data_IF_663849323454
#
_entry.id   IF_663849323454
#
_cell.length_a   1.000
_cell.length_b   1.000
_cell.length_c   1.000
_cell.angle_alpha   90.00
_cell.angle_beta   90.00
_cell.angle_gamma   90.00
#
_symmetry.space_group_name_H-M   'P 1'
#
loop_
_entity.id
_entity.type
_entity.pdbx_description
1 polymer ?
#
# COMPACT_ATOMS: atom_id res chain seq x y z
N UNK A 1 14.47 29.43 -7.14
CA UNK A 1 15.58 27.92 -6.69
C UNK A 1 15.05 27.25 -6.32
N UNK A 2 15.04 26.00 -6.04
CA UNK A 2 14.63 24.81 -5.99
C UNK A 2 15.67 24.29 -4.58
N UNK A 3 15.50 24.25 -3.45
CA UNK A 3 15.96 23.38 -2.45
C UNK A 3 17.07 21.81 -3.01
N UNK A 4 18.35 22.50 -2.64
CA UNK A 4 19.57 21.22 -3.04
C UNK A 4 18.72 19.65 -2.37
N UNK A 5 18.36 19.17 -3.21
CA UNK A 5 17.92 17.85 -2.86
C UNK A 5 18.78 16.75 -1.92
N UNK A 6 17.74 16.98 -0.78
CA UNK A 6 18.93 16.40 0.82
C UNK A 6 19.46 15.06 0.38
N UNK A 7 20.83 14.14 0.58
CA UNK A 7 20.68 12.89 -0.01
C UNK A 7 21.00 12.43 1.78
N UNK A 8 19.61 10.88 2.32
CA UNK A 8 20.25 10.71 3.34
C UNK A 8 19.94 9.44 2.71
N UNK A 9 21.74 8.63 2.83
CA UNK A 9 21.99 7.58 2.60
C UNK A 9 22.27 7.57 1.01
N UNK A 10 21.77 6.21 0.29
CA UNK A 10 21.37 6.29 -0.71
C UNK A 10 20.21 6.47 -1.60
N UNK A 11 19.57 7.42 -0.50
CA UNK A 11 18.16 8.07 -0.77
C UNK A 11 18.29 9.86 -1.18
N UNK A 12 18.08 9.97 -2.42
CA UNK A 12 17.53 11.05 -2.87
C UNK A 12 16.44 11.92 -2.10
N UNK A 13 16.04 12.57 -0.77
CA UNK A 13 14.90 13.03 -0.40
C UNK A 13 14.24 14.64 -1.34
N UNK A 14 13.55 14.43 -2.73
CA UNK A 14 12.98 15.53 -3.14
C UNK A 14 11.41 15.70 -2.93
N UNK A 15 11.22 16.64 -2.32
CA UNK A 15 9.36 17.01 -2.60
C UNK A 15 8.75 17.29 -4.02
N UNK A 16 9.71 17.04 -4.83
CA UNK A 16 9.42 16.64 -6.74
C UNK A 16 8.78 15.13 -6.83
N UNK A 17 9.30 14.28 -6.32
CA UNK A 17 9.54 12.49 -6.61
C UNK A 17 7.62 12.69 -6.40
N UNK A 18 6.74 13.52 -6.02
CA UNK A 18 5.01 13.27 -6.22
C UNK A 18 4.07 11.93 -7.22
N UNK A 19 5.03 12.12 -8.55
CA UNK A 19 4.78 11.36 -9.87
C UNK A 19 6.06 10.12 -9.64
N UNK A 20 5.34 8.70 -9.99
CA UNK A 20 6.25 7.97 -10.73
C UNK A 20 6.54 8.08 -11.96
N UNK A 21 7.68 8.16 -12.87
CA UNK A 21 8.40 8.22 -14.06
C UNK A 21 7.51 7.32 -15.10
N UNK A 22 7.37 7.67 -16.20
CA UNK A 22 6.57 6.37 -16.79
C UNK A 22 7.49 5.18 -17.46
N UNK A 23 8.76 5.16 -17.49
CA UNK A 23 9.84 4.48 -17.22
C UNK A 23 9.76 3.25 -16.20
N UNK A 24 9.64 3.72 -14.79
CA UNK A 24 8.97 2.67 -13.73
C UNK A 24 7.97 2.40 -13.85
N UNK A 25 6.49 2.65 -14.64
CA UNK A 25 4.92 1.97 -14.68
C UNK A 25 5.51 0.49 -15.30
N UNK A 26 6.17 0.11 -16.41
CA UNK A 26 6.28 -0.60 -17.20
C UNK A 26 7.78 -0.99 -17.17
N UNK A 27 8.12 -2.22 -17.74
CA UNK A 27 7.54 -3.26 -16.68
C UNK A 27 7.84 -3.55 -14.64
N UNK A 28 6.65 -3.73 -14.17
CA UNK A 28 7.00 -3.27 -12.73
C UNK A 28 7.90 -4.45 -12.71
N UNK A 29 8.16 -3.95 -11.08
CA UNK A 29 8.82 -5.28 -10.33
C UNK A 29 8.35 -6.90 -10.43
N UNK A 30 6.67 -6.74 -10.27
CA UNK A 30 6.44 -8.00 -10.00
C UNK A 30 6.11 -8.45 -11.48
N UNK A 31 6.10 -8.00 -12.41
CA UNK A 31 6.00 -8.38 -13.77
C UNK A 31 7.48 -8.85 -14.08
N UNK A 32 8.68 -8.31 -13.85
CA UNK A 32 10.08 -8.30 -13.90
C UNK A 32 9.86 -9.75 -13.21
N UNK A 33 9.63 -10.46 -12.22
CA UNK A 33 9.15 -11.94 -11.33
C UNK A 33 8.30 -12.66 -11.82
N UNK A 34 8.04 -12.36 -12.95
CA UNK A 34 6.95 -13.34 -13.67
C UNK A 34 5.82 -13.43 -13.71
N UNK A 35 5.10 -11.94 -12.87
CA UNK A 35 3.84 -12.18 -12.47
C UNK A 35 2.65 -11.92 -14.36
N UNK A 36 1.98 -11.97 -14.42
CA UNK A 36 0.90 -11.73 -15.33
C UNK A 36 0.55 -9.95 -14.92
N UNK A 37 0.53 -9.74 -16.14
CA UNK A 37 0.20 -7.83 -15.68
C UNK A 37 -1.56 -7.47 -15.39
N UNK A 38 -2.31 -8.54 -15.73
CA UNK A 38 -3.79 -8.51 -15.87
C UNK A 38 -4.22 -9.07 -13.65
N UNK A 39 -3.13 -10.39 -13.63
CA UNK A 39 -3.23 -10.31 -12.42
C UNK A 39 -2.42 -9.77 -11.21
N UNK A 40 -1.69 -9.00 -11.88
CA UNK A 40 -0.75 -8.48 -11.02
C UNK A 40 -1.81 -6.64 -10.65
N UNK A 41 -2.84 -6.21 -11.96
CA UNK A 41 -3.53 -5.29 -11.59
C UNK A 41 -4.91 -5.87 -10.89
N UNK A 42 -5.28 -6.79 -11.10
CA UNK A 42 -6.45 -7.34 -9.64
C UNK A 42 -6.20 -7.94 -8.37
N UNK A 43 -4.70 -7.87 -8.33
CA UNK A 43 -4.15 -8.05 -6.74
C UNK A 43 -3.92 -6.81 -6.23
N UNK A 44 -3.84 -5.56 -7.33
CA UNK A 44 -3.51 -3.99 -6.90
C UNK A 44 -5.37 -3.46 -5.99
N UNK A 45 -6.41 -3.62 -7.40
CA UNK A 45 -7.24 -3.69 -7.21
C UNK A 45 -7.54 -4.26 -5.44
N UNK A 46 -7.44 -5.73 -5.54
CA UNK A 46 -8.34 -5.97 -4.22
C UNK A 46 -7.46 -5.41 -2.76
N UNK A 47 -6.64 -5.54 -3.37
CA UNK A 47 -5.58 -4.72 -2.24
C UNK A 47 -5.99 -3.53 -1.62
N UNK A 48 -6.32 -2.60 -2.59
CA UNK A 48 -7.39 -1.54 -2.32
C UNK A 48 -8.20 -1.18 -1.69
N UNK A 49 -9.22 -2.56 -2.46
CA UNK A 49 -10.69 -2.55 -1.58
C UNK A 49 -10.62 -3.28 -0.38
N UNK A 50 -9.56 -4.02 0.41
CA UNK A 50 -8.73 -4.84 1.55
C UNK A 50 -8.28 -3.03 2.43
N UNK A 51 -7.85 -2.30 1.89
CA UNK A 51 -7.45 -1.45 2.76
C UNK A 51 -8.93 -0.22 3.14
N UNK A 52 -9.59 -0.18 1.92
CA UNK A 52 -10.68 0.94 2.59
C UNK A 52 -11.84 -0.05 3.17
N UNK A 53 -12.26 -1.04 2.91
CA UNK A 53 -12.85 -2.36 4.06
C UNK A 53 -12.27 -2.21 5.39
N UNK A 54 -10.92 -2.85 5.50
CA UNK A 54 -10.23 -2.40 6.67
C UNK A 54 -10.59 -1.50 7.40
N UNK A 55 -10.36 0.03 6.80
CA UNK A 55 -10.42 1.17 7.20
C UNK A 55 -11.79 1.66 7.83
N UNK A 56 -12.76 1.41 7.08
CA UNK A 56 -13.93 1.52 7.82
C UNK A 56 -14.56 0.31 8.81
N UNK A 57 -13.93 -0.80 8.75
CA UNK A 57 -14.23 -1.42 9.98
C UNK A 57 -13.11 -0.77 11.48
N UNK A 58 -11.94 -0.24 10.96
CA UNK A 58 -11.25 0.24 12.12
C UNK A 58 -12.01 1.75 12.57
N UNK A 59 -12.85 2.11 11.95
CA UNK A 59 -13.60 3.85 11.86
C UNK A 59 -12.16 4.71 11.79
N UNK A 60 -11.67 4.48 10.41
CA UNK A 60 -10.32 5.27 10.23
C UNK A 60 -11.41 6.63 8.98
N UNK A 61 -10.56 7.82 9.21
CA UNK A 61 -10.70 9.08 8.03
C UNK A 61 -10.49 8.69 7.10
N UNK A 62 -11.07 9.31 5.71
CA UNK A 62 -11.53 8.80 4.61
C UNK A 62 -9.87 8.98 3.86
N UNK A 63 -9.56 10.14 4.42
CA UNK A 63 -7.67 10.94 4.01
C UNK A 63 -7.12 9.68 4.67
N UNK A 64 -6.79 8.84 5.93
CA UNK A 64 -6.18 7.44 6.10
C UNK A 64 -6.50 6.34 5.16
N UNK A 65 -7.53 6.21 4.55
CA UNK A 65 -7.70 5.06 3.44
C UNK A 65 -7.43 5.63 2.66
N UNK A 66 -7.49 6.45 2.27
CA UNK A 66 -7.04 7.08 0.68
C UNK A 66 -5.19 7.13 1.06
N UNK A 67 -4.65 7.72 2.24
CA UNK A 67 -2.84 7.98 2.02
C UNK A 67 -2.50 5.83 2.01
N UNK A 68 -3.64 5.51 2.72
CA UNK A 68 -2.64 3.79 2.76
C UNK A 68 -3.08 3.01 1.74
N UNK A 69 -3.97 3.25 0.55
CA UNK A 69 -3.66 3.15 -0.90
C UNK A 69 -2.49 3.52 -1.34
N UNK A 70 -2.45 4.88 -1.69
CA UNK A 70 -1.37 5.39 -1.69
C UNK A 70 -0.01 4.64 -1.89
N UNK A 71 0.50 4.34 -0.75
CA UNK A 71 1.18 4.30 -0.03
C UNK A 71 1.61 2.37 -0.42
N UNK A 72 0.33 1.86 -0.53
CA UNK A 72 0.55 0.47 -1.21
C UNK A 72 0.95 0.22 -2.84
N UNK A 73 0.27 1.20 -3.38
CA UNK A 73 0.60 1.24 -4.89
C UNK A 73 2.26 2.00 -5.23
N UNK A 74 2.68 2.73 -4.22
CA UNK A 74 3.64 3.20 -4.15
C UNK A 74 4.87 2.02 -4.08
N UNK A 75 4.42 0.83 -2.92
CA UNK A 75 4.97 0.07 -2.56
C UNK A 75 5.59 -0.98 -3.75
N UNK A 76 4.24 -1.55 -4.48
CA UNK A 76 4.48 -2.23 -5.29
C UNK A 76 4.86 -1.94 -6.97
N UNK A 77 5.49 -0.27 -7.03
CA UNK A 77 6.23 0.29 -7.68
C UNK A 77 7.88 0.24 -7.65
N UNK A 78 7.40 -0.59 -6.43
CA UNK A 78 9.36 -0.53 -5.67
C UNK A 78 9.64 -2.08 -5.36
N UNK A 79 8.63 -2.77 -5.37
CA UNK A 79 9.00 -4.15 -4.96
C UNK A 79 7.71 -5.33 -5.43
N UNK A 80 8.07 -6.25 -5.92
CA UNK A 80 7.49 -7.56 -6.21
C UNK A 80 6.11 -7.72 -5.61
N UNK A 81 4.79 -8.09 -6.03
CA UNK A 81 4.16 -9.03 -5.23
C UNK A 81 4.31 -10.43 -5.40
N UNK A 82 5.22 -10.65 -5.94
CA UNK A 82 5.80 -12.56 -5.61
C UNK A 82 6.56 -12.43 -4.52
N UNK A 83 7.10 -11.48 -4.34
CA UNK A 83 7.58 -11.51 -3.15
C UNK A 83 7.86 -11.29 -1.78
N UNK A 84 6.51 -10.58 -1.79
CA UNK A 84 5.37 -10.04 -0.41
C UNK A 84 4.19 -9.87 -0.81
N UNK A 85 3.66 -10.45 0.04
CA UNK A 85 2.36 -11.05 -0.03
C UNK A 85 1.27 -9.29 -0.18
N UNK A 86 0.27 -9.42 -0.64
CA UNK A 86 -0.71 -8.53 -0.95
C UNK A 86 -1.32 -8.36 0.51
N UNK A 87 -1.91 -8.93 1.07
CA UNK A 87 -2.61 -8.80 2.35
C UNK A 87 -1.78 -8.30 3.58
N UNK A 88 -0.03 -8.99 3.69
CA UNK A 88 0.13 -8.24 4.60
C UNK A 88 0.66 -6.95 4.31
N UNK A 89 0.85 -6.52 3.33
CA UNK A 89 1.05 -4.78 2.46
C UNK A 89 0.18 -4.22 3.10
N UNK A 90 -1.07 -4.71 2.51
CA UNK A 90 -2.37 -3.89 2.87
C UNK A 90 -2.16 -3.68 4.49
N UNK A 91 -2.38 -4.43 5.85
CA UNK A 91 -2.47 -4.01 6.99
C UNK A 91 -0.83 -3.33 7.15
N UNK A 92 -0.06 -3.65 6.60
CA UNK A 92 1.20 -2.72 6.82
C UNK A 92 0.89 -1.02 6.48
N UNK A 93 0.25 -0.96 5.25
CA UNK A 93 0.26 0.37 4.64
C UNK A 93 -1.00 1.17 5.49
N UNK A 94 -1.77 0.34 5.97
CA UNK A 94 -3.32 1.25 7.07
C UNK A 94 -2.83 1.24 8.20
N UNK A 95 -1.91 0.43 8.96
CA UNK A 95 -1.38 1.21 10.13
C UNK A 95 -0.35 1.93 9.86
N UNK A 96 0.19 2.21 8.80
CA UNK A 96 1.34 3.43 9.01
C UNK A 96 0.54 4.43 8.44
N UNK A 97 -0.27 4.43 7.26
CA UNK A 97 -1.35 5.69 7.29
C UNK A 97 -2.06 6.13 8.52
N UNK A 98 -2.83 5.26 9.16
CA UNK A 98 -2.99 5.60 10.54
C UNK A 98 -2.61 6.68 11.37
N UNK A 99 -0.89 6.31 11.31
CA UNK A 99 -0.31 6.87 12.11
C UNK A 99 -0.03 8.36 11.61
N UNK A 100 0.72 8.11 10.20
CA UNK A 100 0.78 9.34 9.37
C UNK A 100 -0.82 10.79 9.42
N UNK A 101 -1.89 10.13 9.66
CA UNK A 101 -2.55 11.17 9.92
C UNK A 101 -3.60 11.21 11.20
N UNK A 102 -2.25 11.17 12.22
CA UNK A 102 -2.43 10.92 13.94
C UNK A 102 -4.15 10.44 14.03
N UNK A 103 -4.19 9.15 13.55
CA UNK A 103 -5.48 8.49 13.63
C UNK A 103 -5.34 6.60 14.14
N UNK A 104 -4.34 6.91 14.60
CA UNK A 104 -3.58 5.47 15.07
C UNK A 104 -4.54 4.38 15.47
N UNK A 105 -4.26 3.04 15.14
CA UNK A 105 -4.81 2.25 15.95
C UNK A 105 -3.74 1.16 16.22
N UNK A 106 -4.13 0.39 17.20
CA UNK A 106 -3.35 -0.74 17.66
C UNK A 106 -3.17 -1.83 16.43
N UNK A 107 -1.80 -2.10 16.12
CA UNK A 107 -1.52 -3.75 15.44
C UNK A 107 -2.89 -4.89 15.75
N UNK A 108 -2.85 -5.37 16.86
CA UNK A 108 -3.91 -5.85 17.25
C UNK A 108 -5.05 -5.85 16.64
N UNK A 109 -5.69 -4.87 16.80
CA UNK A 109 -7.03 -4.34 15.88
C UNK A 109 -7.18 -3.95 14.12
N UNK A 110 -5.67 -3.67 13.63
CA UNK A 110 -5.77 -3.98 12.46
C UNK A 110 -5.85 -5.56 12.03
N UNK A 111 -4.94 -6.18 12.70
CA UNK A 111 -4.87 -7.80 12.15
C UNK A 111 -6.56 -8.46 12.66
N UNK A 112 -6.87 -8.43 13.32
CA UNK A 112 -8.33 -8.72 13.83
C UNK A 112 -9.47 -8.25 12.75
N UNK A 113 -9.15 -7.16 12.45
CA UNK A 113 -10.13 -6.80 11.40
C UNK A 113 -9.61 -7.71 9.83
N UNK A 114 -8.67 -7.42 9.32
CA UNK A 114 -8.26 -8.16 8.19
C UNK A 114 -8.59 -9.96 8.36
N UNK A 115 -8.43 -10.51 9.77
CA UNK A 115 -8.75 -11.99 9.57
C UNK A 115 -10.10 -12.00 9.51
N UNK A 116 -10.91 -10.84 10.44
CA UNK A 116 -12.89 -10.72 10.28
C UNK A 116 -12.79 -10.81 8.79
N UNK A 117 -12.71 -9.93 7.91
CA UNK A 117 -12.55 -9.80 6.75
C UNK A 117 -12.39 -11.19 6.02
N UNK A 118 -11.76 -11.92 6.24
CA UNK A 118 -11.28 -13.26 5.16
C UNK A 118 -12.15 -14.06 5.73
N UNK A 119 -12.30 -14.19 7.44
CA UNK A 119 -13.31 -15.27 7.54
C UNK A 119 -15.00 -15.21 6.40
N UNK A 120 -15.61 -14.05 6.57
CA UNK A 120 -16.27 -13.26 5.80
C UNK A 120 -16.28 -13.61 4.23
N UNK A 121 -15.39 -13.68 3.88
CA UNK A 121 -14.99 -13.31 2.35
C UNK A 121 -14.99 -15.38 2.38
N UNK A 122 -14.68 -16.14 3.37
CA UNK A 122 -14.49 -17.64 3.16
C UNK A 122 -16.20 -17.97 3.35
N UNK A 123 -16.52 -17.35 3.91
CA UNK A 123 -18.25 -18.43 3.84
C UNK A 123 -18.60 -18.52 5.50
N UNK A 124 -17.70 -18.14 6.36
CA UNK A 124 -17.71 -18.98 7.73
C UNK A 124 -17.77 -17.34 8.87
#
# INVERSE_FOLDING_TARGET
>A
MNPPAKKYGSVVITLENVLLPPEKLSPSPSQQDGLDPEIEMDLRILGCELIQTGGILLRLPQVAMAAGQVLFQRFYYAKSMVRYPMETTAMACIALASKIEEAPRKIRDVINVFNHIRQVKNGK
#
